data_IF_027527806263
#
_entry.id   IF_027527806263
#
_cell.length_a   1.000
_cell.length_b   1.000
_cell.length_c   1.000
_cell.angle_alpha   90.00
_cell.angle_beta   90.00
_cell.angle_gamma   90.00
#
_symmetry.space_group_name_H-M   'P 1'
#
loop_
_entity.id
_entity.type
_entity.pdbx_description
1 polymer ?
#
# COMPACT_ATOMS: atom_id res chain seq x y z
N UNK A 1 -4.04 -3.95 -7.57
CA UNK A 1 -4.25 -4.25 -6.27
C UNK A 1 -3.92 -3.60 -5.24
N UNK A 2 -4.08 -3.73 -4.22
CA UNK A 2 -3.21 -3.24 -2.92
C UNK A 2 -1.76 -3.92 -2.50
N UNK A 3 -1.90 -5.04 -2.82
CA UNK A 3 -0.60 -5.95 -3.04
C UNK A 3 0.54 -5.65 -3.83
N UNK A 4 -0.09 -5.52 -4.97
CA UNK A 4 0.83 -5.53 -6.30
C UNK A 4 1.32 -3.55 -5.84
N UNK A 5 0.61 -2.97 -5.57
CA UNK A 5 0.46 -1.46 -5.01
C UNK A 5 1.79 -1.15 -3.86
N UNK A 6 1.77 -2.06 -3.01
CA UNK A 6 2.32 -1.97 -2.00
C UNK A 6 3.61 -1.97 -2.16
N UNK A 7 4.12 -3.58 -3.39
CA UNK A 7 5.43 -3.89 -3.73
C UNK A 7 5.73 -2.91 -4.97
N UNK A 8 5.17 -2.24 -5.69
CA UNK A 8 5.35 -1.15 -6.27
C UNK A 8 6.18 0.09 -6.51
N UNK A 9 5.29 0.18 -4.78
CA UNK A 9 5.33 1.39 -4.38
C UNK A 9 6.59 1.62 -3.73
N UNK A 10 7.37 0.65 -3.00
CA UNK A 10 8.16 0.09 -2.45
C UNK A 10 9.34 0.22 -3.19
N UNK A 11 9.53 -0.60 -4.06
CA UNK A 11 10.35 -0.53 -5.34
C UNK A 11 10.58 0.69 -5.49
N UNK A 12 9.86 1.63 -6.25
CA UNK A 12 9.96 2.54 -6.29
C UNK A 12 10.85 3.76 -5.75
N UNK A 13 10.30 3.66 -4.09
CA UNK A 13 10.94 4.17 -3.27
C UNK A 13 12.86 3.57 -3.03
N UNK A 14 13.24 2.99 -4.03
CA UNK A 14 14.20 1.79 -3.62
C UNK A 14 14.50 1.05 -1.96
N UNK A 15 13.30 0.76 -1.73
CA UNK A 15 13.04 -0.04 -0.35
C UNK A 15 13.25 -1.33 -0.72
N UNK A 16 14.23 -1.97 0.64
CA UNK A 16 14.38 -3.75 0.72
C UNK A 16 12.61 -4.13 1.53
N UNK A 17 12.31 -4.75 1.53
CA UNK A 17 10.96 -5.55 2.21
C UNK A 17 11.72 -5.42 4.11
N UNK A 18 12.94 -5.80 3.94
CA UNK A 18 13.35 -5.46 5.57
C UNK A 18 13.34 -4.12 5.90
N UNK A 19 13.97 -3.51 4.90
CA UNK A 19 13.55 -1.89 5.70
C UNK A 19 12.29 -0.78 5.45
N UNK A 20 11.30 -1.86 4.62
CA UNK A 20 10.30 -1.13 4.99
C UNK A 20 9.68 -1.44 6.40
N UNK A 21 9.84 -2.73 6.48
CA UNK A 21 9.68 -3.73 7.37
C UNK A 21 9.94 -2.78 8.73
N UNK A 22 11.27 -2.37 8.94
CA UNK A 22 11.75 -1.31 10.06
C UNK A 22 11.03 -0.10 10.40
N UNK A 23 10.92 0.24 8.83
CA UNK A 23 9.76 2.03 9.19
C UNK A 23 8.76 1.88 9.53
N UNK A 24 7.81 0.36 9.55
CA UNK A 24 6.68 0.15 10.12
C UNK A 24 6.26 -0.17 11.35
N UNK A 25 7.64 -0.69 11.71
CA UNK A 25 7.71 -1.33 13.21
C UNK A 25 7.25 -3.02 13.22
N UNK A 26 7.24 -3.11 11.87
CA UNK A 26 6.86 -4.62 11.42
C UNK A 26 7.55 -5.74 11.46
N UNK A 27 7.70 -7.12 11.05
CA UNK A 27 8.74 -7.75 10.68
C UNK A 27 8.67 -8.14 9.32
N UNK A 28 9.73 -8.69 8.56
CA UNK A 28 9.62 -8.52 7.27
C UNK A 28 8.81 -9.57 6.57
N UNK A 29 8.40 -10.74 7.37
CA UNK A 29 7.40 -11.43 6.82
C UNK A 29 5.93 -11.46 6.65
N UNK A 30 5.90 -10.31 7.66
CA UNK A 30 4.44 -9.35 7.05
C UNK A 30 4.47 -8.73 6.02
N UNK A 31 5.23 -8.06 5.54
CA UNK A 31 5.42 -7.14 4.25
C UNK A 31 5.59 -8.04 3.55
N UNK A 32 6.08 -9.42 3.30
CA UNK A 32 6.09 -10.61 2.49
C UNK A 32 4.49 -10.87 2.32
N UNK A 33 3.91 -10.92 3.25
CA UNK A 33 2.68 -11.45 3.37
C UNK A 33 1.58 -10.68 2.73
N UNK A 34 1.41 -9.09 2.95
CA UNK A 34 1.02 -8.21 2.29
C UNK A 34 1.10 -8.09 0.69
N UNK A 35 2.72 -8.47 0.72
CA UNK A 35 2.86 -8.13 -1.19
C UNK A 35 2.43 -9.37 -1.91
N UNK A 36 2.15 -10.57 -1.31
CA UNK A 36 1.83 -11.80 -1.73
C UNK A 36 0.30 -11.68 -1.69
N UNK A 37 -0.57 -10.81 -1.14
CA UNK A 37 -1.83 -10.76 -0.92
C UNK A 37 -2.43 -12.18 -0.48
N UNK A 38 -1.47 -12.99 1.04
CA UNK A 38 -2.11 -13.44 1.89
C UNK A 38 -2.19 -13.06 3.13
N UNK A 39 -2.30 -11.68 3.11
CA UNK A 39 -2.75 -11.00 4.53
C UNK A 39 -3.22 -9.83 4.06
N UNK A 40 -4.06 -8.78 4.43
CA UNK A 40 -4.25 -7.30 4.17
C UNK A 40 -3.91 -6.72 5.38
N UNK A 41 -3.23 -5.00 5.38
CA UNK A 41 -2.94 -4.70 6.65
C UNK A 41 -4.07 -3.87 6.97
N UNK A 42 -3.90 -3.61 8.33
CA UNK A 42 -5.25 -3.00 8.70
C UNK A 42 -5.40 -1.30 8.80
N UNK A 43 -6.28 -0.70 9.00
CA UNK A 43 -6.54 0.92 8.51
C UNK A 43 -5.06 1.30 9.63
N UNK A 44 -4.86 1.43 10.36
CA UNK A 44 -3.68 1.92 10.85
C UNK A 44 -2.51 1.80 10.11
N UNK A 45 -2.25 0.49 9.73
CA UNK A 45 -1.14 0.04 9.03
C UNK A 45 -0.79 0.61 7.22
N UNK A 46 -2.30 0.50 6.92
CA UNK A 46 -2.57 1.42 5.68
C UNK A 46 -2.14 2.97 5.52
N UNK A 47 -2.33 3.48 6.79
CA UNK A 47 -2.14 5.01 6.71
C UNK A 47 -0.44 4.93 7.16
N UNK A 48 0.07 3.87 7.96
CA UNK A 48 1.38 3.93 7.83
C UNK A 48 2.20 3.66 6.78
N UNK A 49 1.81 3.05 5.99
CA UNK A 49 2.03 2.30 4.44
C UNK A 49 2.62 3.74 3.61
N UNK A 50 0.93 4.57 3.35
CA UNK A 50 1.13 5.55 2.96
C UNK A 50 2.01 6.74 3.13
N UNK A 51 2.13 6.63 4.56
CA UNK A 51 3.26 7.76 4.67
C UNK A 51 4.37 7.23 4.38
N UNK A 52 5.28 6.36 5.03
CA UNK A 52 6.45 5.38 4.24
C UNK A 52 6.45 5.80 3.16
N UNK A 53 5.41 5.46 2.31
CA UNK A 53 5.58 5.24 0.87
C UNK A 53 5.20 6.56 0.02
N UNK A 54 5.18 7.99 0.75
CA UNK A 54 5.65 8.92 -0.08
C UNK A 54 4.31 8.99 -1.00
N UNK A 55 2.58 8.30 -0.49
CA UNK A 55 1.62 8.54 -1.58
C UNK A 55 0.02 8.43 -0.52
N UNK A 56 -0.81 8.56 -1.44
CA UNK A 56 -1.87 8.94 -0.63
C UNK A 56 -2.88 7.56 -0.15
N UNK A 57 -3.38 7.79 0.68
CA UNK A 57 -4.21 6.01 0.86
C UNK A 57 -5.14 5.82 -0.01
N UNK A 58 -5.73 6.70 -0.97
CA UNK A 58 -6.65 6.34 -2.31
C UNK A 58 -5.19 5.47 -2.88
N UNK A 59 -4.08 6.41 -3.32
CA UNK A 59 -3.16 5.63 -4.49
C UNK A 59 -3.12 4.05 -4.07
N UNK A 60 -2.55 4.33 -2.65
CA UNK A 60 -2.16 3.30 -2.45
C UNK A 60 -3.67 2.25 -2.56
N UNK A 61 -4.56 2.15 -1.83
CA UNK A 61 -5.57 0.96 -2.36
C UNK A 61 -6.20 0.90 -3.43
N UNK A 62 -5.48 1.87 -4.89
CA UNK A 62 -5.87 1.71 -5.91
C UNK A 62 -7.21 2.34 -6.58
N UNK A 63 -7.69 3.31 -6.11
CA UNK A 63 -8.53 3.53 -5.89
C UNK A 63 -8.64 4.85 -7.31
N UNK A 64 -7.69 4.94 -7.50
CA UNK A 64 -7.62 5.93 -8.84
C UNK A 64 -8.71 5.85 -9.92
N UNK A 65 -9.64 5.76 -10.11
CA UNK A 65 -9.95 5.52 -10.18
C UNK A 65 -10.71 5.81 -10.53
N UNK A 66 -11.05 5.89 -10.77
CA UNK A 66 -11.41 5.91 -10.80
C UNK A 66 -12.40 6.60 -10.89
N UNK A 67 -12.61 6.00 -10.65
CA UNK A 67 -12.86 6.90 -10.70
C UNK A 67 -13.75 7.26 -10.60
N UNK A 68 -13.99 6.55 -11.20
CA UNK A 68 -14.12 7.17 -10.77
C UNK A 68 -15.30 7.31 -10.34
N UNK A 69 -15.16 7.11 -10.51
CA UNK A 69 -16.04 7.17 -10.62
C UNK A 69 -16.65 7.45 -10.54
N UNK A 70 -16.28 7.56 -10.70
CA UNK A 70 -17.18 8.34 -10.31
C UNK A 70 -17.87 8.19 -10.97
N UNK A 71 -18.17 8.44 -10.61
CA UNK A 71 -18.79 8.64 -10.82
C UNK A 71 -19.71 9.35 -11.41
N UNK A 72 -19.64 8.90 -11.25
CA UNK A 72 -20.05 9.16 -11.16
C UNK A 72 -21.07 9.06 -11.26
N UNK A 73 -20.91 9.06 -10.90
CA UNK A 73 -21.62 9.66 -10.81
C UNK A 73 -22.06 10.04 -10.93
N UNK A 74 -22.08 10.12 -11.29
CA UNK A 74 -23.24 10.62 -11.12
C UNK A 74 -23.52 11.01 -10.94
N UNK A 75 -23.53 10.80 -10.79
CA UNK A 75 -23.97 10.81 -11.49
C UNK A 75 -24.38 11.19 -11.91
#
# INVERSE_FOLDING_TARGET
MLNENIRNLRKAKGLSQEELAIKLNVVRQTISKWEKGLSVPDSSMIIALAEQLDTSVGTLLGETIQEECLNEENM
#
